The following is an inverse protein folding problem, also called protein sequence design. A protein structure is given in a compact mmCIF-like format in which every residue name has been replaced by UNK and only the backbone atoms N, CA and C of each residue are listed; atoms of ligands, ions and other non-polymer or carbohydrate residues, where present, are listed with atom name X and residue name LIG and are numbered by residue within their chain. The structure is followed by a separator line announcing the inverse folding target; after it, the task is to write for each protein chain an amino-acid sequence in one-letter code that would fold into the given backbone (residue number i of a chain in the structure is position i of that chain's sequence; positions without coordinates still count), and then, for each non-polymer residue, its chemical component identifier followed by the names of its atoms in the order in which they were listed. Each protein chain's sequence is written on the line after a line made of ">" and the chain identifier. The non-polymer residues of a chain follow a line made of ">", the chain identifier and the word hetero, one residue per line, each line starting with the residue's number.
data_IF_148512860396
#
_entry.id   IF_148512860396
#
_cell.length_a   1.000
_cell.length_b   1.000
_cell.length_c   1.000
_cell.angle_alpha   90.00
_cell.angle_beta   90.00
_cell.angle_gamma   90.00
#
_symmetry.space_group_name_H-M   'P 1'
#
loop_
_entity.id
_entity.type
_entity.pdbx_description
1 polymer ?
#
# COMPACT_ATOMS: atom_id res chain seq x y z
N UNK A 1 35.23 -4.02 -46.26
CA UNK A 1 34.51 -3.62 -47.42
C UNK A 1 33.45 -4.99 -47.82
N UNK A 2 32.21 -5.36 -48.16
CA UNK A 2 31.42 -5.82 -48.48
C UNK A 2 31.19 -7.11 -47.93
N UNK A 3 30.43 -7.28 -46.96
CA UNK A 3 29.53 -8.03 -46.57
C UNK A 3 28.31 -8.43 -47.60
N UNK A 4 28.29 -9.69 -48.09
CA UNK A 4 27.36 -10.08 -48.64
C UNK A 4 26.06 -11.51 -47.84
N UNK A 5 25.23 -11.27 -47.29
CA UNK A 5 23.70 -11.86 -47.94
C UNK A 5 23.69 -13.30 -48.21
N UNK A 6 22.85 -13.86 -47.59
CA UNK A 6 22.67 -15.36 -47.73
C UNK A 6 21.83 -15.42 -46.34
N UNK A 7 20.22 -15.27 -45.72
CA UNK A 7 19.40 -16.11 -46.19
C UNK A 7 18.56 -17.33 -46.15
N UNK A 8 18.62 -17.85 -45.00
CA UNK A 8 17.65 -19.17 -45.14
C UNK A 8 17.18 -19.34 -43.40
N UNK A 9 15.59 -18.65 -43.76
CA UNK A 9 14.75 -19.09 -42.94
C UNK A 9 14.35 -20.29 -42.25
N UNK A 10 13.93 -20.73 -40.81
CA UNK A 10 13.27 -21.96 -40.49
C UNK A 10 12.60 -21.73 -39.26
N UNK A 11 10.87 -21.51 -39.52
CA UNK A 11 10.17 -22.10 -39.29
C UNK A 11 10.50 -22.13 -37.83
N UNK A 12 9.49 -21.19 -36.45
CA UNK A 12 8.20 -21.45 -36.57
C UNK A 12 7.44 -22.57 -35.95
N UNK A 13 7.37 -23.49 -35.58
CA UNK A 13 6.83 -23.77 -34.08
C UNK A 13 6.07 -23.22 -33.12
N UNK A 14 5.36 -22.72 -33.33
CA UNK A 14 3.91 -22.41 -32.25
C UNK A 14 3.22 -23.54 -32.04
N UNK A 15 2.98 -24.14 -30.54
CA UNK A 15 2.24 -25.29 -30.00
C UNK A 15 1.36 -24.69 -28.55
N UNK A 16 0.06 -24.36 -29.16
CA UNK A 16 -0.71 -24.18 -28.28
C UNK A 16 -1.18 -24.48 -26.83
N UNK A 17 -1.25 -24.09 -25.80
CA UNK A 17 -2.23 -23.92 -24.72
C UNK A 17 -3.52 -23.95 -24.77
N UNK A 18 -4.49 -25.04 -24.23
CA UNK A 18 -5.67 -24.70 -23.27
C UNK A 18 -6.47 -26.18 -22.89
N UNK A 19 -7.55 -25.75 -22.30
CA UNK A 19 -8.54 -26.94 -21.69
C UNK A 19 -7.89 -27.78 -20.70
N UNK A 20 -8.22 -27.80 -19.28
CA UNK A 20 -9.43 -26.88 -18.61
C UNK A 20 -10.39 -27.22 -18.85
N UNK A 21 -10.68 -28.69 -17.83
CA UNK A 21 -11.82 -28.75 -17.19
C UNK A 21 -12.32 -28.69 -16.06
N UNK A 22 -12.91 -27.88 -15.20
CA UNK A 22 -13.79 -27.82 -13.72
C UNK A 22 -13.99 -28.92 -12.89
N UNK A 23 -13.50 -29.68 -11.58
CA UNK A 23 -13.55 -28.90 -10.75
C UNK A 23 -15.04 -28.93 -10.29
N UNK A 24 -16.05 -29.96 -9.33
CA UNK A 24 -16.19 -29.13 -7.91
C UNK A 24 -17.06 -30.90 -7.15
N UNK A 25 -16.25 -30.47 -5.48
CA UNK A 25 -16.88 -31.22 -4.59
C UNK A 25 -16.90 -30.42 -3.64
N UNK A 26 -17.61 -30.01 -2.79
CA UNK A 26 -17.74 -29.44 -1.70
C UNK A 26 -19.39 -29.89 -1.18
N UNK A 27 -18.41 -30.54 0.18
CA UNK A 27 -19.68 -30.88 1.43
C UNK A 27 -19.23 -30.02 2.58
N UNK A 28 -20.45 -29.95 3.84
CA UNK A 28 -20.83 -29.39 4.99
C UNK A 28 -21.08 -28.20 5.28
N UNK A 29 -21.72 -28.12 6.31
CA UNK A 29 -22.44 -26.80 6.90
C UNK A 29 -21.73 -25.79 7.54
N UNK A 30 -22.37 -24.78 8.11
CA UNK A 30 -22.36 -24.59 9.41
C UNK A 30 -23.72 -23.61 9.57
N UNK A 31 -24.23 -23.96 11.61
CA UNK A 31 -25.09 -23.15 11.83
C UNK A 31 -24.93 -23.09 13.64
N UNK A 32 -23.49 -22.16 14.30
CA UNK A 32 -23.67 -22.74 15.60
C UNK A 32 -23.80 -21.00 16.18
N UNK A 33 -24.54 -20.82 17.14
CA UNK A 33 -24.23 -19.82 18.28
C UNK A 33 -24.31 -18.42 17.65
N UNK A 34 -24.77 -17.09 18.52
CA UNK A 34 -25.33 -16.74 19.44
C UNK A 34 -24.88 -16.19 20.73
N UNK A 35 -25.03 -14.79 20.95
CA UNK A 35 -24.90 -13.94 21.79
C UNK A 35 -23.29 -13.15 22.65
N UNK A 36 -23.40 -12.07 23.05
CA UNK A 36 -23.51 -11.87 24.34
C UNK A 36 -22.57 -10.37 24.47
N UNK A 37 -22.76 -9.06 24.84
CA UNK A 37 -22.85 -8.53 25.85
C UNK A 37 -21.40 -7.48 26.09
N UNK A 38 -20.93 -6.44 25.61
CA UNK A 38 -21.24 -5.08 26.38
C UNK A 38 -20.21 -5.21 27.98
N UNK A 39 -19.44 -4.47 27.77
CA UNK A 39 -19.40 -3.31 28.89
C UNK A 39 -18.38 -2.09 29.03
N UNK A 40 -19.35 -1.13 29.63
CA UNK A 40 -19.01 0.52 29.60
C UNK A 40 -18.00 0.84 30.66
N UNK A 41 -17.16 1.86 31.18
CA UNK A 41 -16.24 2.39 32.01
C UNK A 41 -15.31 3.32 31.96
N UNK A 42 -16.05 4.07 32.84
CA UNK A 42 -14.99 5.66 32.79
C UNK A 42 -13.92 6.40 33.56
N UNK A 43 -13.44 6.97 32.66
CA UNK A 43 -13.00 8.37 33.93
C UNK A 43 -11.83 8.35 35.00
N UNK A 44 -10.62 9.01 34.84
CA UNK A 44 -10.65 9.85 35.64
C UNK A 44 -9.14 10.85 35.70
N UNK A 45 -9.36 11.99 35.82
CA UNK A 45 -8.22 13.30 35.61
C UNK A 45 -7.74 13.06 36.82
N UNK A 46 -6.24 13.84 36.66
CA UNK A 46 -5.06 14.06 37.94
C UNK A 46 -3.94 15.21 37.43
N UNK A 47 -3.77 16.52 37.89
CA UNK A 47 -3.19 16.87 38.10
C UNK A 47 -1.95 17.25 38.88
N UNK A 48 -0.76 18.38 38.44
CA UNK A 48 0.15 19.32 39.16
C UNK A 48 1.58 19.46 38.66
N UNK A 49 1.72 20.85 38.14
CA UNK A 49 2.83 22.05 38.93
C UNK A 49 4.19 21.77 38.57
N UNK A 50 4.66 23.09 38.57
CA UNK A 50 6.07 23.43 37.87
C UNK A 50 7.35 22.67 38.47
N UNK A 51 8.75 23.71 37.43
CA UNK A 51 9.76 23.57 38.50
C UNK A 51 11.02 24.21 37.05
N UNK A 52 11.43 24.93 37.68
CA UNK A 52 12.30 26.17 37.06
C UNK A 52 13.66 25.83 36.64
N UNK A 53 14.34 26.17 35.31
CA UNK A 53 15.60 27.10 35.06
C UNK A 53 16.53 26.31 34.86
N UNK A 54 17.67 26.27 34.10
CA UNK A 54 18.55 27.77 33.35
C UNK A 54 19.54 27.14 31.86
N UNK A 55 20.22 28.09 31.22
CA UNK A 55 20.83 28.36 30.17
C UNK A 55 22.09 27.44 30.43
N UNK A 56 22.27 26.83 28.63
CA UNK A 56 24.60 26.65 29.09
C UNK A 56 24.65 25.96 27.74
N UNK A 57 24.79 26.89 26.64
CA UNK A 57 26.17 26.62 25.73
C UNK A 57 26.36 25.60 25.04
N UNK A 58 26.43 26.52 23.32
CA UNK A 58 26.56 26.06 22.52
C UNK A 58 27.45 24.90 21.90
N UNK A 59 27.58 23.95 21.07
CA UNK A 59 28.86 23.73 19.92
C UNK A 59 28.29 23.84 19.01
N UNK A 60 28.88 23.99 17.62
CA UNK A 60 29.13 24.24 16.41
C UNK A 60 29.49 23.04 15.30
N UNK A 61 29.10 22.01 14.97
CA UNK A 61 29.69 20.95 14.70
C UNK A 61 28.98 20.29 13.35
N UNK A 62 28.77 20.67 12.29
CA UNK A 62 29.33 19.99 10.88
C UNK A 62 27.86 19.44 10.25
N UNK A 63 27.63 19.82 8.99
CA UNK A 63 26.18 19.26 8.22
C UNK A 63 26.51 17.84 8.03
N UNK A 64 25.00 17.16 7.92
CA UNK A 64 24.66 16.30 7.01
C UNK A 64 23.42 16.18 6.58
N UNK A 65 23.89 16.39 5.22
CA UNK A 65 22.44 16.80 4.36
C UNK A 65 21.67 15.05 4.09
N UNK A 66 20.62 15.30 5.13
CA UNK A 66 18.69 15.76 4.30
C UNK A 66 18.42 14.60 4.01
N UNK A 67 17.50 14.21 5.04
CA UNK A 67 16.41 13.65 5.18
C UNK A 67 15.50 13.76 6.01
N UNK A 68 14.55 15.08 6.07
CA UNK A 68 13.85 15.47 6.92
C UNK A 68 12.22 14.52 7.05
N UNK A 69 12.63 13.91 8.25
CA UNK A 69 11.77 12.64 9.23
C UNK A 69 10.72 13.94 9.33
N UNK A 70 9.59 14.16 8.54
CA UNK A 70 8.27 14.67 8.56
C UNK A 70 7.38 13.56 9.39
N UNK A 71 7.65 13.73 10.53
CA UNK A 71 6.72 13.30 11.35
C UNK A 71 5.15 14.08 11.28
N UNK A 72 4.71 13.33 10.33
CA UNK A 72 3.29 14.81 10.04
C UNK A 72 2.04 13.77 10.20
N UNK A 73 1.09 13.95 10.54
CA UNK A 73 -0.32 13.63 11.14
C UNK A 73 -0.56 12.80 10.13
N UNK A 74 -0.71 11.09 10.39
CA UNK A 74 -1.17 10.45 9.66
C UNK A 74 -2.12 10.73 8.87
N UNK A 75 -3.08 11.13 9.14
CA UNK A 75 -4.23 11.77 8.29
C UNK A 75 -3.90 12.67 6.95
N UNK A 76 -2.92 13.78 6.87
CA UNK A 76 -2.98 15.00 6.06
C UNK A 76 -2.20 14.36 4.96
N UNK A 77 -2.66 15.23 3.75
CA UNK A 77 -2.33 14.53 2.69
C UNK A 77 -0.92 14.81 2.45
N UNK A 78 0.12 14.12 2.02
CA UNK A 78 1.41 14.19 1.91
C UNK A 78 1.72 15.08 0.80
N UNK A 79 3.28 15.74 0.67
CA UNK A 79 3.39 16.92 0.04
C UNK A 79 3.64 16.69 -1.56
N UNK A 80 3.75 15.00 -1.61
CA UNK A 80 4.01 14.55 -2.79
C UNK A 80 3.08 13.83 -3.65
N UNK A 81 1.62 14.23 -2.97
CA UNK A 81 0.40 13.41 -3.19
C UNK A 81 -0.16 14.07 -4.97
N UNK A 82 0.18 14.88 -5.50
CA UNK A 82 0.15 15.73 -6.50
C UNK A 82 0.87 14.63 -8.01
N UNK A 83 2.06 14.79 -7.80
CA UNK A 83 2.56 13.77 -9.02
C UNK A 83 3.40 12.63 -7.66
N UNK A 84 3.99 11.20 -8.17
CA UNK A 84 5.27 11.14 -8.07
C UNK A 84 6.22 11.62 -7.61
N UNK A 85 7.20 11.53 -7.16
CA UNK A 85 8.88 12.28 -6.85
C UNK A 85 9.47 12.10 -8.42
N UNK A 86 10.52 12.70 -8.04
CA UNK A 86 11.82 11.65 -9.27
C UNK A 86 12.18 10.80 -8.63
N UNK A 87 12.41 10.00 -7.55
CA UNK A 87 12.87 8.73 -6.71
C UNK A 87 12.01 7.58 -6.71
N UNK A 88 10.84 7.58 -7.10
CA UNK A 88 9.56 6.78 -7.36
C UNK A 88 10.01 5.93 -8.23
N UNK A 89 10.20 4.50 -7.82
CA UNK A 89 9.98 3.63 -8.45
C UNK A 89 8.70 3.03 -9.59
N UNK A 90 8.95 2.93 -10.71
CA UNK A 90 7.94 2.73 -11.35
C UNK A 90 7.80 1.56 -12.59
N UNK A 91 6.74 0.83 -12.18
CA UNK A 91 6.53 -0.50 -12.88
C UNK A 91 6.04 -0.15 -14.22
N UNK A 92 6.06 -1.38 -15.03
CA UNK A 92 5.89 -1.40 -16.60
C UNK A 92 3.94 -1.48 -16.50
N UNK A 93 3.53 -1.22 -15.91
CA UNK A 93 1.98 -0.94 -15.68
C UNK A 93 1.78 0.24 -15.24
N UNK A 94 2.90 1.55 -15.16
CA UNK A 94 2.29 2.86 -14.78
C UNK A 94 2.22 3.07 -13.58
N UNK A 95 2.34 2.16 -12.14
CA UNK A 95 2.40 2.31 -10.92
C UNK A 95 3.46 3.00 -10.52
N UNK A 96 3.86 3.53 -9.99
CA UNK A 96 4.56 4.28 -8.88
C UNK A 96 4.47 4.35 -7.36
N UNK A 97 5.63 3.75 -6.88
CA UNK A 97 5.51 3.41 -5.74
C UNK A 97 7.26 3.98 -4.90
N UNK A 98 6.86 4.48 -3.85
CA UNK A 98 8.04 4.47 -2.94
C UNK A 98 7.98 4.01 -1.24
N UNK A 99 8.86 3.17 -1.09
CA UNK A 99 9.52 2.86 0.06
C UNK A 99 8.99 4.21 1.22
N UNK A 100 8.41 4.35 2.54
CA UNK A 100 8.59 5.03 3.48
C UNK A 100 9.04 4.91 4.73
N UNK A 101 9.02 3.44 4.99
CA UNK A 101 9.51 2.76 5.80
C UNK A 101 10.09 1.13 5.68
N UNK A 102 11.02 0.69 5.70
CA UNK A 102 10.93 -0.83 5.48
C UNK A 102 10.50 -1.78 6.49
N UNK A 103 9.95 -2.69 6.09
CA UNK A 103 9.32 -3.59 6.25
C UNK A 103 10.48 -4.49 7.45
N UNK A 104 10.21 -5.63 8.29
CA UNK A 104 11.26 -6.60 8.44
C UNK A 104 10.64 -7.99 8.13
N UNK A 105 9.82 -8.33 7.32
CA UNK A 105 9.74 -9.35 6.71
C UNK A 105 10.31 -9.59 5.72
N UNK A 106 10.35 -11.07 5.32
CA UNK A 106 10.94 -11.95 4.05
C UNK A 106 10.57 -12.14 2.61
N UNK A 107 8.53 -12.41 3.37
CA UNK A 107 7.70 -13.00 2.29
C UNK A 107 7.30 -11.73 1.85
N UNK A 108 6.91 -11.62 0.37
CA UNK A 108 6.28 -10.96 -0.66
C UNK A 108 4.61 -11.71 -0.74
N UNK A 109 3.70 -10.61 -0.86
CA UNK A 109 1.93 -11.32 -0.97
C UNK A 109 2.13 -12.06 -2.12
N UNK A 110 0.92 -12.85 -2.35
CA UNK A 110 0.59 -13.11 -4.04
C UNK A 110 -0.29 -12.38 -4.07
N UNK A 111 -0.77 -12.62 -5.54
CA UNK A 111 -1.88 -11.66 -6.15
C UNK A 111 -3.33 -12.07 -5.33
N UNK A 112 -3.15 -13.65 -4.52
CA UNK A 112 -4.38 -14.45 -3.72
C UNK A 112 -3.84 -14.46 -2.77
N UNK A 113 -3.24 -13.74 -1.94
CA UNK A 113 -3.06 -13.54 -0.68
C UNK A 113 -3.91 -12.15 -0.19
N UNK A 114 -4.41 -12.95 1.30
CA UNK A 114 -5.01 -11.88 2.29
C UNK A 114 -4.26 -11.37 3.04
N UNK A 115 -4.35 -10.10 3.07
CA UNK A 115 -3.25 -9.44 3.82
C UNK A 115 -4.29 -8.08 4.74
N UNK A 116 -3.53 -7.84 6.10
CA UNK A 116 -4.24 -6.92 6.78
C UNK A 116 -3.21 -5.67 6.85
N UNK A 117 -3.90 -4.77 6.67
CA UNK A 117 -3.25 -3.04 6.58
C UNK A 117 -3.74 -2.16 6.92
N UNK A 118 -2.88 -1.00 7.39
CA UNK A 118 -3.16 0.02 7.76
C UNK A 118 -2.95 1.10 6.00
N UNK A 119 -4.05 1.80 6.17
CA UNK A 119 -3.85 2.85 4.26
C UNK A 119 -4.62 4.07 5.12
N UNK A 120 -4.08 4.89 4.22
CA UNK A 120 -4.82 5.89 3.65
C UNK A 120 -4.86 6.67 2.50
N UNK A 121 -6.14 7.27 2.40
CA UNK A 121 -6.16 7.53 0.39
C UNK A 121 -6.90 8.62 -0.17
N UNK A 122 -5.91 9.36 -1.07
CA UNK A 122 -6.24 10.89 -1.67
C UNK A 122 -6.38 10.60 -3.00
N UNK A 123 -7.22 11.26 -3.60
CA UNK A 123 -6.82 12.12 -4.79
C UNK A 123 -5.81 13.50 -4.58
N UNK A 124 -5.47 13.37 -6.30
CA UNK A 124 -4.04 14.64 -6.48
C UNK A 124 -4.49 15.88 -5.67
N UNK A 125 -5.49 16.26 -5.29
CA UNK A 125 -5.56 17.57 -4.74
C UNK A 125 -5.97 17.79 -3.15
N UNK A 126 -5.38 16.85 -2.53
CA UNK A 126 -5.14 16.36 -1.10
C UNK A 126 -6.26 16.37 -0.48
N UNK A 127 -7.26 15.78 -1.22
CA UNK A 127 -8.08 15.38 -0.41
C UNK A 127 -8.71 13.84 -0.06
N UNK A 128 -8.60 13.45 1.58
CA UNK A 128 -9.14 12.56 1.50
C UNK A 128 -10.10 11.64 1.20
N UNK A 129 -10.11 10.44 0.78
CA UNK A 129 -11.63 9.96 0.19
C UNK A 129 -11.88 8.68 1.07
N UNK A 130 -10.67 7.81 1.84
CA UNK A 130 -10.90 6.70 2.88
C UNK A 130 -9.68 6.55 3.51
N UNK A 131 -9.83 5.86 4.79
CA UNK A 131 -8.42 5.74 6.05
C UNK A 131 -9.13 4.94 6.33
N UNK A 132 -8.31 3.72 6.50
CA UNK A 132 -8.21 2.55 8.20
C UNK A 132 -7.94 3.05 9.89
N UNK A 133 -6.98 4.12 9.00
CA UNK A 133 -6.37 4.55 10.35
C UNK A 133 -6.96 5.49 11.08
N UNK A 134 -7.99 6.26 10.27
CA UNK A 134 -9.29 7.13 10.28
C UNK A 134 -10.17 6.19 11.34
N UNK A 135 -10.52 5.56 11.07
CA UNK A 135 -11.47 4.58 11.63
C UNK A 135 -11.08 4.14 12.95
N UNK A 136 -9.55 4.19 13.46
CA UNK A 136 -9.02 2.74 14.17
C UNK A 136 -8.67 1.94 14.07
N UNK A 137 -8.55 0.99 13.22
CA UNK A 137 -8.61 -0.40 13.18
C UNK A 137 -8.51 -0.77 11.28
N UNK A 138 -7.34 -1.69 11.17
CA UNK A 138 -7.15 -2.10 10.01
C UNK A 138 -7.50 -2.62 9.28
N UNK A 139 -7.60 -3.26 7.90
CA UNK A 139 -8.63 -3.64 7.33
C UNK A 139 -7.56 -4.95 6.83
N UNK A 140 -8.50 -6.08 6.47
CA UNK A 140 -8.09 -7.50 5.99
C UNK A 140 -8.74 -7.59 4.50
N UNK A 141 -7.87 -7.58 3.25
CA UNK A 141 -8.36 -7.67 2.34
C UNK A 141 -8.15 -8.62 1.06
N UNK A 142 -8.42 -9.48 1.05
CA UNK A 142 -7.53 -10.23 -0.26
C UNK A 142 -7.69 -9.74 -1.74
N UNK A 143 -6.17 -9.59 -2.10
CA UNK A 143 -5.38 -8.87 -2.88
C UNK A 143 -6.70 -9.26 -4.52
N UNK A 144 -7.13 -9.82 -4.50
CA UNK A 144 -7.48 -10.67 -5.87
C UNK A 144 -9.25 -10.02 -5.74
N UNK A 145 -9.52 -8.88 -4.74
CA UNK A 145 -11.09 -8.32 -4.93
C UNK A 145 -10.44 -7.07 -4.81
N UNK A 146 -9.53 -6.18 -4.53
CA UNK A 146 -9.00 -4.79 -4.64
C UNK A 146 -8.46 -4.22 -6.20
N UNK A 147 -8.26 -3.05 -6.09
CA UNK A 147 -7.95 -2.18 -7.32
C UNK A 147 -6.81 -2.98 -7.92
N UNK A 148 -6.59 -2.96 -9.42
CA UNK A 148 -5.19 -3.68 -9.95
C UNK A 148 -3.98 -3.08 -9.28
N UNK A 149 -3.89 -1.95 -9.20
CA UNK A 149 -2.82 -0.89 -8.36
C UNK A 149 -2.32 -1.84 -7.24
N UNK A 150 -3.60 -1.42 -6.27
CA UNK A 150 -2.91 -2.37 -5.21
C UNK A 150 -2.60 -3.75 -5.16
N UNK A 151 -3.16 -5.07 -5.99
CA UNK A 151 -3.03 -6.15 -6.38
C UNK A 151 -1.59 -6.34 -7.01
N UNK A 152 -1.11 -5.25 -7.72
CA UNK A 152 0.46 -5.23 -7.91
C UNK A 152 1.21 -4.85 -6.77
N UNK A 153 0.54 -3.52 -6.50
CA UNK A 153 1.71 -2.62 -5.60
C UNK A 153 2.04 -3.29 -3.86
N UNK A 154 1.24 -4.24 -3.20
CA UNK A 154 1.12 -4.67 -2.10
C UNK A 154 1.93 -5.86 -2.32
N UNK A 155 2.21 -6.67 -4.15
CA UNK A 155 2.96 -7.85 -3.91
C UNK A 155 4.56 -7.47 -3.83
N UNK A 156 4.60 -5.81 -3.90
CA UNK A 156 5.98 -5.40 -3.64
C UNK A 156 6.93 -5.12 -2.43
N UNK A 157 5.56 -5.17 -1.18
CA UNK A 157 6.14 -4.97 -0.20
C UNK A 157 6.53 -6.33 0.85
N UNK A 158 6.76 -6.08 2.09
CA UNK A 158 7.43 -7.24 2.61
C UNK A 158 6.32 -6.76 4.18
N UNK A 159 6.07 -7.74 5.13
CA UNK A 159 5.23 -7.25 6.25
C UNK A 159 6.49 -6.13 7.18
N UNK A 160 5.37 -5.25 8.04
CA UNK A 160 6.18 -4.13 8.39
C UNK A 160 6.23 -2.83 7.62
N UNK A 161 6.06 -2.78 6.40
CA UNK A 161 6.84 -2.10 5.74
C UNK A 161 5.76 -1.32 5.24
N UNK A 162 6.00 0.60 5.48
CA UNK A 162 4.88 1.43 4.32
C UNK A 162 5.67 1.69 3.63
N UNK A 163 4.66 1.75 2.44
CA UNK A 163 4.36 2.28 1.12
C UNK A 163 3.85 3.45 0.76
N UNK A 164 4.41 4.57 0.12
CA UNK A 164 3.42 4.92 -0.95
C UNK A 164 3.53 4.96 -2.41
N UNK A 165 1.91 4.64 -3.08
CA UNK A 165 1.13 4.22 -4.50
C UNK A 165 1.15 5.85 -4.47
N UNK A 166 1.47 5.79 -6.04
CA UNK A 166 0.56 7.01 -6.81
C UNK A 166 0.04 5.41 -8.37
N UNK A 167 -1.62 5.66 -8.24
CA UNK A 167 -1.99 4.36 -9.01
C UNK A 167 -2.59 5.32 -9.69
N UNK A 168 -2.72 5.40 -10.86
CA UNK A 168 -3.05 5.62 -12.19
C UNK A 168 -4.33 5.21 -12.55
N UNK A 169 -5.26 6.15 -13.21
CA UNK A 169 -6.51 5.72 -13.29
C UNK A 169 -6.90 4.42 -13.85
N UNK A 170 -6.15 3.79 -14.65
CA UNK A 170 -6.23 2.51 -15.51
C UNK A 170 -6.54 0.88 -14.28
N UNK A 171 -5.19 1.51 -13.26
CA UNK A 171 -5.43 0.10 -12.36
C UNK A 171 -6.29 0.69 -11.26
N UNK A 172 -6.82 1.67 -11.00
CA UNK A 172 -7.95 1.92 -10.01
C UNK A 172 -9.08 2.38 -10.51
N UNK A 173 -10.10 2.87 -10.44
CA UNK A 173 -11.60 2.44 -10.69
C UNK A 173 -12.26 3.25 -11.78
N UNK A 174 -11.38 3.19 -12.80
CA UNK A 174 -11.02 3.63 -14.17
C UNK A 174 -12.48 4.50 -14.91
N UNK A 175 -12.43 5.52 -13.67
CA UNK A 175 -13.45 6.77 -14.10
C UNK A 175 -15.29 5.68 -13.41
N UNK A 176 -14.92 5.14 -12.65
CA UNK A 176 -16.23 4.34 -12.35
C UNK A 176 -17.06 5.93 -12.05
N UNK A 177 -18.54 5.88 -11.73
CA UNK A 177 -19.76 6.81 -11.36
C UNK A 177 -19.49 6.78 -10.02
N UNK A 178 -19.25 7.93 -9.39
CA UNK A 178 -19.65 8.23 -7.69
C UNK A 178 -18.22 6.96 -6.94
N UNK A 179 -16.97 6.78 -7.95
CA UNK A 179 -16.16 6.65 -7.41
C UNK A 179 -15.33 7.98 -7.41
N UNK A 180 -13.65 7.79 -6.48
CA UNK A 180 -12.33 8.73 -6.80
C UNK A 180 -12.09 8.33 -8.42
N UNK A 181 -11.83 9.77 -9.29
CA UNK A 181 -11.51 9.61 -10.39
C UNK A 181 -10.17 10.18 -10.46
N UNK A 182 -9.51 9.93 -11.66
CA UNK A 182 -7.79 10.18 -11.64
C UNK A 182 -6.89 8.84 -11.27
N UNK A 183 -5.79 9.83 -11.06
CA UNK A 183 -4.71 9.35 -10.17
C UNK A 183 -4.72 9.02 -8.62
N UNK A 184 -4.53 7.83 -8.21
CA UNK A 184 -4.79 8.29 -6.22
C UNK A 184 -3.77 8.13 -6.04
N UNK A 185 -3.54 8.22 -4.48
CA UNK A 185 -2.31 7.97 -3.91
C UNK A 185 -2.79 7.32 -2.04
N UNK A 186 -2.13 6.27 -2.42
CA UNK A 186 -2.17 5.77 -1.04
C UNK A 186 -0.76 5.23 -0.16
N UNK A 187 -1.29 5.86 1.36
CA UNK A 187 0.00 5.29 1.85
C UNK A 187 -0.81 4.14 2.47
N UNK A 188 0.32 2.88 2.62
CA UNK A 188 -0.29 1.48 2.96
C UNK A 188 0.68 1.07 3.78
N UNK A 189 0.33 0.49 5.08
CA UNK A 189 1.37 0.30 6.07
C UNK A 189 1.12 -1.63 6.11
N UNK A 190 1.78 -2.24 5.88
CA UNK A 190 1.45 -3.83 5.52
C UNK A 190 1.98 -4.39 7.24
N UNK A 191 0.82 -4.81 7.46
CA UNK A 191 1.13 -4.98 9.04
C UNK A 191 1.36 -7.35 8.74
N UNK A 192 0.53 -7.87 8.24
CA UNK A 192 0.64 -9.50 8.29
C UNK A 192 -0.01 -9.90 6.94
N UNK A 193 0.57 -10.89 6.56
CA UNK A 193 0.03 -12.01 5.49
C UNK A 193 -0.64 -13.33 6.06
N UNK A 194 -1.82 -13.06 5.74
CA UNK A 194 -2.82 -13.95 6.44
C UNK A 194 -2.53 -15.30 5.59
N UNK A 195 -1.86 -16.28 6.13
CA UNK A 195 -1.98 -17.22 6.02
C UNK A 195 -2.72 -18.43 6.27
#
# INVERSE_FOLDING_TARGET
>A
MRRRIALLTCLLTFSLIACESKEDAVEETPSTAEQGATEEGAAEEGAAEEGATEEGATEEGAAEEGAAEEESDPLAAPADVAAPPADAETTASGLASKVLKEGTGTAHPTANSTVRAHYTGWTTDGKMFDSSVKRGQPLTMPLNRVIAGWTEGVQLMVEGEKRRFWIPQDLAYKGAPGMPAGMLVFDVELIEIVN
#
